data_IF_989674712887
#
_entry.id   IF_989674712887
#
_cell.length_a   1.000
_cell.length_b   1.000
_cell.length_c   1.000
_cell.angle_alpha   90.00
_cell.angle_beta   90.00
_cell.angle_gamma   90.00
#
_symmetry.space_group_name_H-M   'P 1'
#
loop_
_entity.id
_entity.type
_entity.pdbx_description
1 polymer ?
#
# COMPACT_ATOMS: atom_id res chain seq x y z
N UNK A 1 0.71 15.48 5.77
CA UNK A 1 -0.06 14.17 6.07
C UNK A 1 -0.14 12.80 5.31
N UNK A 2 -0.02 12.73 4.32
CA UNK A 2 0.22 11.41 3.61
C UNK A 2 0.42 10.46 4.12
N UNK A 3 1.94 10.03 4.59
CA UNK A 3 2.62 9.61 5.49
C UNK A 3 1.95 8.82 6.51
N UNK A 4 0.96 9.11 7.14
CA UNK A 4 0.48 8.70 8.60
C UNK A 4 -0.51 7.48 7.86
N UNK A 5 -1.50 8.00 6.50
CA UNK A 5 -2.02 6.57 6.26
C UNK A 5 -1.94 5.69 5.58
N UNK A 6 -0.58 5.45 5.59
CA UNK A 6 0.57 4.01 4.70
C UNK A 6 0.51 3.45 5.81
N UNK A 7 1.31 3.86 7.19
CA UNK A 7 1.58 3.31 8.51
C UNK A 7 0.88 2.50 9.51
N UNK A 8 -0.59 2.43 8.26
CA UNK A 8 -1.58 2.31 9.71
C UNK A 8 -2.53 0.81 9.37
N UNK A 9 -1.77 0.53 8.17
CA UNK A 9 -2.71 -0.96 7.61
C UNK A 9 -1.98 -2.45 8.32
N UNK A 10 -1.15 -2.42 9.26
CA UNK A 10 -0.79 -3.70 10.17
C UNK A 10 -1.60 -3.84 11.09
N UNK A 11 -2.50 -2.74 11.06
CA UNK A 11 -3.59 -2.76 12.38
C UNK A 11 -4.97 -3.52 11.90
N UNK A 12 -5.19 -3.04 10.44
CA UNK A 12 -6.66 -2.91 10.25
C UNK A 12 -7.20 -4.34 10.22
N UNK A 13 -6.93 -5.61 10.31
CA UNK A 13 -7.62 -6.88 10.20
C UNK A 13 -8.33 -6.92 11.44
N UNK A 14 -7.72 -7.00 12.75
CA UNK A 14 -7.69 -6.97 14.06
C UNK A 14 -8.93 -6.13 14.38
N UNK A 15 -8.54 -4.70 13.59
CA UNK A 15 -9.40 -3.49 13.74
C UNK A 15 -11.11 -3.99 13.11
N UNK A 16 -10.67 -4.86 11.85
CA UNK A 16 -12.18 -5.24 11.71
C UNK A 16 -12.98 -6.10 12.03
N UNK A 17 -12.53 -6.93 12.39
CA UNK A 17 -12.80 -7.98 13.23
C UNK A 17 -13.41 -7.22 14.81
N UNK A 18 -12.84 -6.18 15.73
CA UNK A 18 -13.29 -5.37 16.60
C UNK A 18 -14.35 -4.51 16.20
N UNK A 19 -14.26 -3.88 15.03
CA UNK A 19 -16.12 -3.22 14.59
C UNK A 19 -16.63 -3.78 13.95
N UNK A 20 -16.70 -5.12 13.83
CA UNK A 20 -17.51 -5.92 13.62
C UNK A 20 -18.50 -6.66 14.84
N UNK A 21 -17.56 -6.64 16.06
CA UNK A 21 -18.46 -6.95 16.91
C UNK A 21 -18.92 -5.74 17.67
N UNK A 22 -19.01 -4.58 17.32
CA UNK A 22 -19.45 -3.18 17.71
C UNK A 22 -20.45 -2.93 16.86
N UNK A 23 -21.10 -3.40 15.71
CA UNK A 23 -22.25 -3.12 14.88
C UNK A 23 -22.75 -4.66 14.04
N UNK A 24 -24.31 -4.31 14.81
CA UNK A 24 -25.51 -4.82 14.36
C UNK A 24 -25.57 -5.13 12.46
N UNK A 25 -25.28 -4.69 11.95
CA UNK A 25 -24.88 -5.38 10.39
C UNK A 25 -24.65 -6.82 10.07
N UNK A 26 -25.80 -7.38 8.89
CA UNK A 26 -25.57 -8.37 8.56
C UNK A 26 -24.15 -8.88 8.02
N UNK A 27 -23.24 -8.94 8.49
CA UNK A 27 -22.13 -8.95 7.90
C UNK A 27 -22.23 -10.45 6.58
N UNK A 28 -21.79 -9.60 5.32
CA UNK A 28 -21.67 -10.24 4.35
C UNK A 28 -20.03 -11.38 4.36
N UNK A 29 -20.61 -12.88 4.68
CA UNK A 29 -19.35 -13.63 5.21
C UNK A 29 -18.56 -13.75 3.63
N UNK A 30 -19.20 -13.42 2.53
CA UNK A 30 -18.78 -14.31 1.12
C UNK A 30 -17.77 -12.86 1.00
N UNK A 31 -18.40 -11.46 0.82
CA UNK A 31 -17.29 -10.70 1.11
C UNK A 31 -16.04 -10.55 2.28
N UNK A 32 -16.13 -10.68 3.46
CA UNK A 32 -15.00 -11.12 4.81
C UNK A 32 -14.56 -12.28 3.84
N UNK A 33 -14.57 -13.52 3.38
CA UNK A 33 -14.05 -14.32 3.00
C UNK A 33 -13.14 -14.14 1.42
N UNK A 34 -13.81 -13.20 0.82
CA UNK A 34 -13.05 -12.57 -0.10
C UNK A 34 -11.82 -11.52 0.12
N UNK A 35 -11.52 -10.92 1.15
CA UNK A 35 -11.51 -9.83 2.20
C UNK A 35 -9.38 -10.63 2.61
N UNK A 36 -10.21 -11.63 3.64
CA UNK A 36 -9.06 -12.69 3.96
C UNK A 36 -8.33 -13.37 2.59
N UNK A 37 -8.84 -13.67 2.03
CA UNK A 37 -8.17 -14.59 0.80
C UNK A 37 -7.13 -13.40 0.00
N UNK A 38 -7.89 -12.47 -0.41
CA UNK A 38 -7.03 -11.00 -0.57
C UNK A 38 -5.85 -10.74 0.18
N UNK A 39 -5.87 -10.98 1.55
CA UNK A 39 -4.69 -10.52 2.14
C UNK A 39 -3.93 -11.74 2.17
N UNK A 40 -4.40 -13.26 2.91
CA UNK A 40 -3.43 -14.43 2.63
C UNK A 40 -2.74 -14.34 1.55
N UNK A 41 -2.94 -14.08 0.11
CA UNK A 41 -2.44 -14.13 -0.82
C UNK A 41 -1.27 -12.97 -1.06
N UNK A 42 -1.61 -11.48 -0.56
CA UNK A 42 -1.01 -11.29 -0.38
C UNK A 42 -0.02 -11.00 0.42
N UNK A 43 0.09 -11.73 1.27
CA UNK A 43 1.28 -11.82 2.18
C UNK A 43 1.89 -13.09 1.60
N UNK A 44 1.01 -14.12 1.05
CA UNK A 44 2.13 -15.00 0.71
C UNK A 44 2.59 -14.57 -0.98
N UNK A 45 2.47 -13.40 -1.84
CA UNK A 45 3.23 -12.60 -2.58
C UNK A 45 4.54 -12.28 -2.12
N UNK A 46 4.33 -11.94 -0.79
CA UNK A 46 5.36 -10.74 0.00
C UNK A 46 6.48 -12.21 0.57
N UNK A 47 6.32 -13.17 0.88
CA UNK A 47 7.02 -14.31 1.39
C UNK A 47 8.05 -14.93 0.14
N UNK A 48 7.20 -15.20 -0.50
CA UNK A 48 7.94 -15.53 -2.25
C UNK A 48 8.72 -14.79 -2.42
N UNK A 49 9.08 -13.23 -2.35
CA UNK A 49 10.27 -12.58 -2.09
C UNK A 49 11.31 -12.61 -1.09
N UNK A 50 10.48 -13.13 0.30
CA UNK A 50 11.58 -13.02 1.03
C UNK A 50 12.57 -14.47 0.58
N UNK A 51 11.93 -15.40 0.11
CA UNK A 51 12.54 -16.93 -0.13
C UNK A 51 13.56 -16.35 -1.65
N UNK A 52 13.58 -15.50 -1.89
CA UNK A 52 14.91 -15.12 -3.36
C UNK A 52 16.12 -14.67 -2.31
N UNK A 53 16.18 -13.73 -1.31
CA UNK A 53 17.64 -13.99 -0.34
C UNK A 53 17.32 -13.97 0.99
N UNK A 54 16.88 -15.78 1.30
CA UNK A 54 16.45 -15.91 2.44
C UNK A 54 17.78 -16.39 3.36
N UNK A 55 17.89 -15.94 4.56
CA UNK A 55 19.18 -16.99 5.18
C UNK A 55 18.76 -18.29 5.20
N UNK A 56 19.69 -18.71 4.29
CA UNK A 56 19.82 -20.57 4.80
C UNK A 56 19.03 -21.28 6.36
N UNK A 57 19.80 -20.84 7.02
CA UNK A 57 19.15 -21.15 8.59
C UNK A 57 17.20 -21.19 8.58
N UNK A 58 16.71 -20.34 7.94
CA UNK A 58 15.50 -20.18 8.07
C UNK A 58 14.60 -20.59 6.21
N UNK A 59 15.50 -21.15 5.96
CA UNK A 59 15.06 -21.15 4.48
C UNK A 59 13.61 -22.42 4.56
N UNK A 60 13.66 -23.36 5.37
CA UNK A 60 12.76 -24.44 5.61
C UNK A 60 11.70 -24.10 6.31
N UNK A 61 11.63 -23.36 7.19
CA UNK A 61 10.60 -22.37 7.74
C UNK A 61 9.82 -21.95 7.16
N UNK A 62 10.45 -20.98 6.44
CA UNK A 62 9.53 -19.87 5.37
C UNK A 62 9.17 -20.88 4.11
N UNK A 63 9.59 -21.80 3.61
CA UNK A 63 9.40 -22.66 2.57
C UNK A 63 7.86 -23.23 2.92
N UNK A 64 8.03 -23.84 4.91
CA UNK A 64 6.29 -24.17 5.43
C UNK A 64 5.39 -23.00 5.67
N UNK A 65 5.73 -21.62 6.07
CA UNK A 65 5.14 -20.82 6.10
C UNK A 65 4.18 -20.35 5.01
N UNK A 66 5.62 -20.17 3.60
CA UNK A 66 4.47 -19.75 2.45
C UNK A 66 3.54 -21.04 2.01
N UNK A 67 3.46 -22.18 2.59
CA UNK A 67 2.82 -23.18 1.52
C UNK A 67 1.73 -23.42 2.41
N UNK A 68 1.70 -22.75 3.73
CA UNK A 68 0.38 -22.48 4.95
C UNK A 68 -0.38 -21.25 4.26
N UNK A 69 0.16 -19.90 3.78
CA UNK A 69 -0.38 -18.79 3.40
C UNK A 69 -0.99 -19.26 1.70
N UNK A 70 -0.41 -20.20 1.01
CA UNK A 70 -0.66 -20.25 -0.33
C UNK A 70 -1.98 -21.66 0.23
N UNK A 71 -2.06 -22.50 0.64
CA UNK A 71 -3.53 -23.14 0.85
C UNK A 71 -4.26 -22.35 1.46
N UNK A 72 -3.94 -21.51 2.42
CA UNK A 72 -5.07 -20.41 3.15
C UNK A 72 -5.86 -19.56 1.80
N UNK A 73 -4.80 -18.55 1.51
CA UNK A 73 -5.37 -18.32 0.11
C UNK A 73 -6.78 -18.51 -0.41
N UNK A 74 -5.95 -19.83 -0.96
CA UNK A 74 -7.06 -20.53 -2.23
C UNK A 74 -8.02 -21.84 -1.22
N UNK A 75 -8.32 -21.91 -0.07
CA UNK A 75 -9.25 -22.63 0.81
C UNK A 75 -10.87 -22.03 0.28
N UNK A 76 -11.68 -23.16 0.59
CA UNK A 76 -12.90 -23.18 0.23
C UNK A 76 -13.91 -22.43 1.78
N UNK A 77 -12.92 -22.38 2.28
CA UNK A 77 -13.28 -21.59 4.17
C UNK A 77 -11.94 -21.13 4.57
N UNK A 78 -10.93 -19.62 4.11
CA UNK A 78 -9.98 -19.31 4.60
C UNK A 78 -10.23 -18.27 5.31
N UNK A 79 -11.40 -18.72 6.51
CA UNK A 79 -11.50 -18.22 7.59
C UNK A 79 -10.75 -19.08 8.90
N UNK A 80 -11.13 -20.55 8.29
CA UNK A 80 -10.54 -21.75 9.14
C UNK A 80 -9.34 -21.73 9.39
N UNK A 81 -8.37 -21.55 7.90
CA UNK A 81 -7.15 -21.77 7.31
C UNK A 81 -6.29 -20.43 8.10
N UNK A 82 -6.91 -19.37 8.19
CA UNK A 82 -6.01 -18.07 8.98
C UNK A 82 -6.02 -18.70 10.16
N UNK A 83 -7.01 -18.96 10.95
CA UNK A 83 -7.06 -19.42 12.50
C UNK A 83 -5.72 -20.26 12.60
N UNK A 84 -5.96 -21.67 11.60
CA UNK A 84 -4.91 -22.19 12.10
C UNK A 84 -3.44 -22.02 11.86
N UNK A 85 -3.14 -21.17 10.64
CA UNK A 85 -2.46 -20.07 10.63
C UNK A 85 -1.62 -19.27 11.47
N UNK A 86 -2.37 -18.40 12.27
CA UNK A 86 -2.10 -17.88 13.54
C UNK A 86 -1.73 -18.94 14.72
N UNK A 87 -2.25 -19.84 14.83
CA UNK A 87 -1.64 -21.21 15.67
C UNK A 87 -0.06 -21.05 14.97
N UNK A 88 -0.11 -21.87 14.46
CA UNK A 88 1.02 -22.17 14.11
C UNK A 88 2.50 -20.70 14.08
N UNK A 89 1.77 -19.47 13.62
CA UNK A 89 2.95 -18.74 13.84
C UNK A 89 3.20 -18.43 14.94
N UNK A 90 1.76 -18.57 16.25
CA UNK A 90 2.49 -18.11 17.84
C UNK A 90 3.27 -19.28 18.24
N UNK A 91 3.32 -20.75 17.75
CA UNK A 91 4.41 -21.62 18.09
C UNK A 91 5.64 -21.79 17.40
N UNK A 92 6.01 -20.87 15.91
CA UNK A 92 7.33 -20.32 15.73
C UNK A 92 8.00 -20.24 16.82
N UNK A 93 9.59 -20.02 16.32
CA UNK A 93 10.62 -19.90 16.98
C UNK A 93 10.55 -18.32 16.87
N UNK A 94 10.98 -17.97 18.15
CA UNK A 94 10.81 -16.73 18.34
C UNK A 94 12.36 -15.53 17.42
N UNK A 95 13.20 -16.03 16.97
CA UNK A 95 14.28 -16.56 16.21
C UNK A 95 14.23 -16.09 14.61
N UNK A 96 13.37 -16.58 14.87
CA UNK A 96 12.29 -16.90 12.85
C UNK A 96 11.36 -15.65 12.72
N UNK A 97 10.42 -15.21 13.68
CA UNK A 97 9.30 -14.44 13.57
C UNK A 97 10.15 -13.36 13.67
N UNK A 98 11.42 -12.80 14.47
CA UNK A 98 11.91 -11.59 14.41
C UNK A 98 12.34 -11.68 13.28
N UNK A 99 13.04 -12.50 12.46
CA UNK A 99 14.08 -12.29 10.88
C UNK A 99 12.80 -11.85 10.08
N UNK A 100 11.58 -12.30 10.03
CA UNK A 100 10.53 -12.69 9.21
C UNK A 100 10.45 -10.89 9.46
N UNK A 101 10.10 -10.55 10.32
CA UNK A 101 9.36 -9.05 10.97
C UNK A 101 10.56 -8.49 10.30
N UNK A 102 11.63 -8.55 10.46
CA UNK A 102 12.79 -7.13 9.75
C UNK A 102 12.96 -7.39 8.27
N UNK A 103 12.50 -8.22 8.09
CA UNK A 103 12.75 -8.85 6.52
C UNK A 103 11.36 -8.25 5.88
N UNK A 104 9.89 -7.88 6.27
CA UNK A 104 9.25 -6.96 6.18
C UNK A 104 9.34 -5.85 6.32
N UNK A 105 9.71 -5.17 7.36
CA UNK A 105 10.09 -4.00 7.67
C UNK A 105 11.27 -3.30 6.48
N UNK A 106 11.76 -4.03 6.19
CA UNK A 106 12.80 -4.09 4.73
C UNK A 106 12.01 -3.60 3.44
N UNK A 107 11.50 -4.58 3.35
CA UNK A 107 10.18 -4.52 1.98
C UNK A 107 9.48 -3.44 2.38
N UNK A 108 8.63 -2.96 3.42
CA UNK A 108 7.79 -1.54 3.58
C UNK A 108 8.90 -0.52 3.16
N UNK A 109 9.69 -0.39 4.21
CA UNK A 109 10.96 0.61 4.06
C UNK A 109 11.04 1.10 2.42
N UNK A 110 11.52 0.00 1.64
CA UNK A 110 11.55 0.21 0.19
C UNK A 110 10.39 0.31 -0.70
N UNK A 111 9.31 -0.37 -0.38
CA UNK A 111 7.69 0.95 -0.86
C UNK A 111 7.99 1.96 -0.77
N UNK A 112 8.13 2.31 0.67
CA UNK A 112 7.47 3.46 0.84
C UNK A 112 8.90 4.61 0.54
N UNK A 113 9.82 4.45 0.05
CA UNK A 113 11.12 5.09 -0.66
C UNK A 113 10.58 4.85 -1.90
N UNK A 114 10.04 4.34 -2.97
CA UNK A 114 9.45 4.06 -4.44
C UNK A 114 8.52 4.91 -4.53
N UNK A 115 7.65 4.87 -3.32
CA UNK A 115 6.24 5.46 -3.44
C UNK A 115 6.60 6.96 -3.31
N UNK A 116 7.42 7.34 -3.02
CA UNK A 116 7.80 8.56 -2.35
C UNK A 116 8.69 9.65 -3.58
N UNK A 117 9.51 8.93 -4.12
CA UNK A 117 10.26 8.67 -5.75
C UNK A 117 9.34 9.12 -6.74
N UNK A 118 8.41 7.93 -6.67
CA UNK A 118 7.67 8.23 -7.67
C UNK A 118 6.58 9.48 -7.86
N UNK A 119 5.97 9.45 -6.16
CA UNK A 119 5.51 11.09 -5.82
C UNK A 119 5.95 12.48 -6.43
N UNK A 120 7.68 12.35 -6.26
CA UNK A 120 8.40 13.58 -6.57
C UNK A 120 8.15 13.23 -8.13
N UNK A 121 8.80 12.30 -8.48
CA UNK A 121 8.75 12.68 -9.93
C UNK A 121 7.32 12.62 -10.66
N UNK A 122 6.35 12.08 -10.29
CA UNK A 122 5.20 13.16 -10.77
C UNK A 122 4.74 14.54 -10.50
N UNK A 123 5.27 14.64 -9.25
CA UNK A 123 4.91 16.15 -8.54
C UNK A 123 6.09 17.33 -9.44
N UNK A 124 6.88 16.85 -9.81
CA UNK A 124 8.10 17.60 -10.99
C UNK A 124 7.46 17.96 -12.14
N UNK A 125 6.08 17.34 -12.51
CA UNK A 125 5.63 17.44 -14.24
C UNK A 125 4.63 17.99 -13.69
N UNK A 126 4.34 18.31 -12.61
CA UNK A 126 2.87 19.29 -11.74
C UNK A 126 3.79 20.99 -11.81
N UNK A 127 4.34 20.81 -11.36
CA UNK A 127 5.52 22.35 -11.26
C UNK A 127 6.54 22.94 -11.90
N UNK A 128 7.20 23.83 -12.02
CA UNK A 128 8.26 24.41 -12.86
C UNK A 128 9.24 25.23 -12.40
N UNK A 129 10.21 25.91 -12.76
CA UNK A 129 11.32 26.79 -12.42
C UNK A 129 12.14 25.77 -11.10
N UNK A 130 12.15 26.52 -10.29
CA UNK A 130 13.31 26.02 -9.04
C UNK A 130 12.41 25.27 -8.21
N UNK A 131 11.38 25.03 -8.14
CA UNK A 131 10.94 23.45 -7.08
C UNK A 131 10.91 22.32 -8.27
N UNK A 132 11.14 22.53 -9.47
CA UNK A 132 11.15 21.37 -10.37
C UNK A 132 12.74 21.13 -10.55
N UNK A 133 13.61 21.70 -10.62
CA UNK A 133 14.70 21.52 -10.34
C UNK A 133 15.18 21.56 -8.78
N UNK A 134 14.58 21.86 -8.13
CA UNK A 134 14.92 21.14 -6.50
C UNK A 134 14.43 19.50 -6.29
N UNK A 135 13.23 19.13 -6.72
CA UNK A 135 12.75 18.09 -6.74
C UNK A 135 13.71 17.01 -8.06
N UNK A 136 14.06 17.43 -9.18
CA UNK A 136 15.26 16.90 -9.57
C UNK A 136 16.56 16.67 -8.89
N UNK A 137 16.70 17.31 -7.76
CA UNK A 137 17.94 16.97 -6.91
C UNK A 137 18.08 16.56 -6.41
N UNK A 138 16.67 16.21 -6.00
CA UNK A 138 16.38 15.39 -3.98
C UNK A 138 16.38 14.02 -5.11
N UNK A 139 15.55 13.08 -5.89
CA UNK A 139 15.83 12.52 -6.92
C UNK A 139 16.34 11.21 -6.31
N UNK A 140 17.77 11.43 -7.11
CA UNK A 140 19.28 10.45 -6.67
C UNK A 140 19.49 10.27 -5.30
N UNK A 141 18.63 11.02 -4.02
CA UNK A 141 18.49 10.51 -2.76
C UNK A 141 17.97 9.35 -2.24
N UNK A 142 16.86 9.22 -2.91
CA UNK A 142 15.71 7.97 -3.06
C UNK A 142 16.53 6.41 -3.75
N UNK A 143 16.93 6.64 -4.80
CA UNK A 143 17.64 6.02 -5.32
C UNK A 143 18.86 5.18 -4.88
N UNK A 144 19.55 6.26 -3.68
CA UNK A 144 20.68 6.16 -3.27
C UNK A 144 20.60 5.32 -1.63
N UNK A 145 19.04 5.53 -1.61
CA UNK A 145 18.39 4.43 -0.11
C UNK A 145 17.99 3.36 -0.37
N UNK A 146 17.59 3.08 -1.02
CA UNK A 146 17.20 1.86 -1.94
C UNK A 146 18.31 0.85 -2.36
N UNK A 147 19.68 1.58 -2.29
CA UNK A 147 20.77 0.55 -2.66
C UNK A 147 21.56 0.48 -1.03
N UNK A 148 21.10 0.87 -0.11
CA UNK A 148 21.14 0.84 1.20
C UNK A 148 21.08 -1.19 1.59
N UNK A 149 22.05 -1.88 2.41
CA UNK A 149 21.44 -3.37 2.59
C UNK A 149 20.99 -3.32 4.43
N UNK A 150 21.93 -1.98 5.07
CA UNK A 150 21.79 -1.72 6.13
C UNK A 150 20.10 -1.25 6.37
N UNK A 151 19.60 -1.91 7.59
CA UNK A 151 18.25 -1.28 7.32
C UNK A 151 17.94 0.21 8.55
N UNK A 152 18.85 -0.17 9.65
CA UNK A 152 18.84 1.56 10.54
C UNK A 152 19.96 3.06 9.31
N UNK A 153 20.87 2.27 8.69
CA UNK A 153 20.84 3.35 7.61
C UNK A 153 20.08 3.86 6.02
N UNK A 154 19.58 2.85 6.19
CA UNK A 154 18.38 2.75 5.14
C UNK A 154 17.73 3.56 5.66
N UNK A 155 17.16 3.31 6.53
CA UNK A 155 15.77 4.26 7.36
C UNK A 155 16.72 5.71 7.62
N UNK A 156 17.59 6.11 8.28
CA UNK A 156 18.06 7.49 8.44
C UNK A 156 18.68 8.00 6.92
N UNK A 157 18.72 7.42 6.36
CA UNK A 157 19.34 8.00 4.94
C UNK A 157 18.13 8.82 3.99
N UNK A 158 16.42 7.54 4.04
CA UNK A 158 15.62 7.83 3.43
C UNK A 158 14.59 8.92 4.68
N UNK A 159 14.65 9.29 5.87
CA UNK A 159 13.71 10.48 6.72
C UNK A 159 14.82 11.22 6.87
N UNK A 160 16.32 11.06 6.38
CA UNK A 160 17.20 12.65 6.37
C UNK A 160 16.82 13.16 4.70
N UNK A 161 16.46 12.39 3.83
CA UNK A 161 15.87 13.36 2.77
C UNK A 161 15.45 14.46 3.05
N UNK A 162 13.95 14.43 3.54
CA UNK A 162 12.94 15.62 3.51
C UNK A 162 13.80 16.75 4.43
N UNK A 163 14.85 16.41 4.97
CA UNK A 163 15.76 17.64 6.09
C UNK A 163 16.21 18.35 4.98
N UNK A 164 16.31 18.02 3.68
CA UNK A 164 17.17 18.87 2.44
C UNK A 164 16.11 19.13 1.92
N UNK A 165 15.12 19.48 1.81
CA UNK A 165 13.64 20.73 1.40
C UNK A 165 14.43 21.96 1.71
N UNK A 166 13.61 22.84 0.69
CA UNK A 166 13.38 24.02 0.75
C UNK A 166 12.32 24.61 1.70
N UNK A 167 12.06 25.59 2.34
CA UNK A 167 10.54 26.04 3.07
C UNK A 167 9.80 26.13 2.30
N UNK A 168 10.03 26.71 0.96
CA UNK A 168 8.85 26.38 -0.50
C UNK A 168 8.73 24.88 -0.48
N UNK A 169 9.18 23.78 -1.16
CA UNK A 169 9.10 22.59 -1.10
C UNK A 169 8.35 22.08 -0.07
N UNK A 170 8.70 22.39 1.18
CA UNK A 170 8.12 21.91 2.28
C UNK A 170 6.81 22.43 2.22
N UNK A 171 6.47 23.56 2.14
CA UNK A 171 5.37 24.27 2.04
C UNK A 171 4.10 23.64 0.75
N UNK A 172 4.51 23.15 -0.34
CA UNK A 172 3.96 22.92 -1.24
C UNK A 172 3.45 21.27 -0.87
N UNK A 173 4.50 20.52 -0.54
CA UNK A 173 3.85 19.40 0.04
C UNK A 173 3.03 19.09 0.87
N UNK A 174 3.16 19.86 2.04
CA UNK A 174 2.40 19.75 3.67
C UNK A 174 1.30 20.77 3.99
N UNK A 175 0.67 21.55 2.62
CA UNK A 175 0.20 23.08 2.72
C UNK A 175 -1.22 22.30 3.02
N UNK A 176 -2.19 22.57 4.25
CA UNK A 176 -3.40 22.93 4.46
C UNK A 176 -4.35 24.16 3.89
N UNK A 177 -5.32 23.62 3.04
CA UNK A 177 -5.70 23.03 1.81
C UNK A 177 -4.80 22.57 1.04
N UNK A 178 -4.57 21.46 0.13
CA UNK A 178 -3.54 20.70 -0.39
C UNK A 178 -3.76 21.49 -1.83
N UNK A 179 -2.30 21.93 -2.57
CA UNK A 179 -2.55 22.35 -3.90
C UNK A 179 -2.30 22.03 -4.98
N UNK A 180 -3.31 22.47 -6.08
CA UNK A 180 -3.70 21.55 -7.38
C UNK A 180 -2.68 20.66 -7.39
N UNK A 181 -1.63 21.08 -7.64
CA UNK A 181 -0.05 20.05 -7.89
C UNK A 181 0.03 18.45 -6.94
N UNK A 182 -0.25 19.09 -6.38
CA UNK A 182 -0.35 17.70 -4.72
C UNK A 182 -1.23 17.29 -5.30
N UNK A 183 -2.68 17.54 -5.42
CA UNK A 183 -4.19 16.79 -5.38
C UNK A 183 -3.98 16.18 -7.14
N UNK A 184 -3.00 16.91 -8.06
CA UNK A 184 -2.94 16.10 -9.31
C UNK A 184 -1.67 14.30 -8.83
N UNK A 185 -0.96 14.70 -8.19
CA UNK A 185 0.13 13.61 -7.71
C UNK A 185 -1.37 12.48 -7.43
N UNK A 186 -2.05 13.05 -6.43
CA UNK A 186 -2.95 11.29 -5.62
C UNK A 186 -3.72 10.91 -6.87
N UNK A 187 -4.57 12.22 -7.10
CA UNK A 187 -5.70 11.53 -8.45
C UNK A 187 -4.87 10.88 -9.57
N UNK A 188 -3.63 11.05 -9.94
CA UNK A 188 -2.25 9.88 -10.54
C UNK A 188 -2.45 8.49 -10.27
N UNK A 189 -2.27 8.55 -9.13
CA UNK A 189 -1.91 7.55 -7.62
C UNK A 189 -3.39 6.75 -8.29
N UNK A 190 -4.85 7.53 -7.84
CA UNK A 190 -5.64 6.37 -8.01
C UNK A 190 -6.41 6.03 -9.49
N UNK A 191 -5.84 6.89 -10.46
CA UNK A 191 -6.10 6.55 -11.52
C UNK A 191 -5.31 5.22 -11.96
N UNK A 192 -4.25 4.73 -11.96
CA UNK A 192 -3.51 3.70 -12.08
C UNK A 192 -3.54 2.83 -11.04
N UNK A 193 -4.18 2.75 -9.80
CA UNK A 193 -4.72 1.53 -9.23
C UNK A 193 -6.18 1.07 -9.65
N UNK A 194 -7.00 1.82 -10.17
CA UNK A 194 -8.01 1.75 -10.93
C UNK A 194 -7.72 0.73 -12.56
N UNK A 195 -6.76 1.36 -12.85
CA UNK A 195 -6.38 0.71 -14.24
C UNK A 195 -5.73 -0.76 -13.45
N UNK A 196 -5.00 -0.68 -13.18
CA UNK A 196 -4.41 -1.82 -12.22
C UNK A 196 -5.49 -3.45 -11.81
N UNK A 197 -6.33 -2.68 -11.22
CA UNK A 197 -7.75 -3.09 -11.01
C UNK A 197 -8.50 -4.05 -11.83
N UNK A 198 -8.86 -3.12 -13.13
CA UNK A 198 -10.00 -3.36 -14.33
C UNK A 198 -8.81 -4.74 -14.90
N UNK A 199 -7.98 -4.94 -14.67
CA UNK A 199 -6.68 -6.63 -15.20
C UNK A 199 -6.82 -7.47 -14.39
N UNK A 200 -7.51 -7.35 -12.98
CA UNK A 200 -7.40 -8.53 -11.97
C UNK A 200 -8.42 -9.59 -11.87
N UNK A 201 -8.80 -10.30 -12.16
CA UNK A 201 -9.86 -11.66 -12.52
C UNK A 201 -11.17 -11.00 -11.36
N UNK A 202 -10.71 -11.13 -10.05
CA UNK A 202 -11.70 -10.84 -8.68
C UNK A 202 -12.36 -9.30 -8.83
N UNK A 203 -11.70 -8.59 -9.72
CA UNK A 203 -12.28 -7.04 -9.84
C UNK A 203 -13.34 -7.19 -10.86
N UNK A 204 -13.92 -8.23 -11.61
CA UNK A 204 -14.64 -8.63 -12.72
C UNK A 204 -15.95 -7.70 -12.30
N UNK A 205 -16.68 -8.47 -10.86
CA UNK A 205 -17.89 -8.22 -9.97
C UNK A 205 -18.10 -6.61 -10.04
N UNK A 206 -17.24 -5.49 -9.91
CA UNK A 206 -17.43 -4.26 -10.28
C UNK A 206 -16.85 -3.44 -11.30
N UNK A 207 -16.57 -4.54 -12.41
CA UNK A 207 -16.38 -3.64 -13.74
C UNK A 207 -16.67 -2.47 -14.11
N UNK A 208 -18.19 -2.19 -13.93
CA UNK A 208 -18.94 -0.88 -14.28
C UNK A 208 -18.54 0.10 -12.86
N UNK A 209 -18.15 -0.26 -11.92
CA UNK A 209 -18.14 0.91 -10.76
C UNK A 209 -16.66 1.28 -11.38
N UNK A 210 -15.70 0.28 -11.85
CA UNK A 210 -13.96 0.74 -11.59
C UNK A 210 -14.32 1.54 -13.07
N UNK A 211 -15.00 1.47 -14.03
CA UNK A 211 -14.59 2.67 -15.22
C UNK A 211 -15.54 3.89 -14.86
N UNK A 212 -16.77 3.32 -14.29
CA UNK A 212 -17.04 5.05 -13.61
C UNK A 212 -16.23 6.10 -12.51
N UNK A 213 -15.88 5.00 -11.93
CA UNK A 213 -14.76 5.85 -10.89
C UNK A 213 -13.11 6.51 -11.50
N UNK A 214 -13.06 5.53 -12.44
CA UNK A 214 -12.05 6.20 -13.64
C UNK A 214 -11.94 7.43 -14.36
N UNK A 215 -13.13 7.75 -14.53
CA UNK A 215 -13.75 8.38 -15.39
C UNK A 215 -14.37 9.62 -14.68
N UNK A 216 -14.57 9.53 -13.55
CA UNK A 216 -14.29 10.72 -12.93
C UNK A 216 -13.10 11.08 -12.31
N UNK A 217 -12.39 10.18 -11.99
CA UNK A 217 -11.15 10.25 -11.51
C UNK A 217 -10.20 11.27 -12.94
N UNK A 218 -10.73 11.17 -14.09
CA UNK A 218 -9.49 11.51 -15.14
C UNK A 218 -10.94 12.67 -15.61
N UNK A 219 -12.06 13.22 -15.15
CA UNK A 219 -12.73 14.45 -15.01
C UNK A 219 -11.93 15.09 -14.36
N UNK A 220 -11.57 14.59 -13.01
CA UNK A 220 -11.25 16.03 -11.44
C UNK A 220 -9.72 15.77 -12.24
N UNK A 221 -8.83 14.54 -13.15
CA UNK A 221 -7.66 15.62 -12.92
C UNK A 221 -7.71 17.08 -14.25
N UNK A 222 -8.53 16.63 -15.32
CA UNK A 222 -8.54 17.88 -16.17
C UNK A 222 -9.00 19.18 -15.35
N UNK A 223 -9.79 19.31 -14.13
CA UNK A 223 -10.31 20.49 -13.48
C UNK A 223 -9.76 20.80 -12.97
N UNK A 224 -9.96 22.29 -12.91
CA UNK A 224 -9.25 23.25 -12.15
C UNK A 224 -9.96 23.66 -10.83
N UNK A 225 -11.03 22.95 -10.51
CA UNK A 225 -11.76 22.99 -9.25
C UNK A 225 -10.78 22.19 -8.30
N UNK A 226 -10.18 22.84 -7.72
CA UNK A 226 -9.63 22.03 -5.77
C UNK A 226 -10.90 21.04 -5.31
N UNK A 227 -11.67 21.66 -5.03
CA UNK A 227 -13.28 21.10 -4.17
C UNK A 227 -13.02 19.58 -4.70
N UNK A 228 -13.53 19.98 -6.33
CA UNK A 228 -14.21 18.93 -6.76
C UNK A 228 -12.80 17.87 -6.82
N UNK A 229 -11.53 18.11 -6.79
CA UNK A 229 -10.44 16.95 -6.79
C UNK A 229 -10.84 16.39 -5.55
N UNK A 230 -10.38 17.14 -4.51
CA UNK A 230 -10.87 16.71 -2.71
C UNK A 230 -12.20 15.59 -2.45
N UNK A 231 -13.20 16.55 -2.84
CA UNK A 231 -14.05 15.59 -3.05
C UNK A 231 -14.48 13.98 -3.64
N UNK A 232 -13.09 13.99 -4.89
CA UNK A 232 -13.09 12.84 -5.43
C UNK A 232 -11.75 11.72 -4.69
N UNK A 233 -11.05 12.26 -3.60
CA UNK A 233 -10.42 11.61 -3.22
C UNK A 233 -10.55 11.18 -1.86
N UNK A 234 -11.29 12.42 -1.34
CA UNK A 234 -11.95 11.43 -0.14
C UNK A 234 -13.42 10.47 -0.43
N UNK A 235 -13.72 10.02 -1.57
CA UNK A 235 -14.55 8.93 -2.09
C UNK A 235 -13.68 7.90 -1.58
N UNK A 236 -12.73 7.79 -1.93
CA UNK A 236 -11.42 6.41 -1.79
C UNK A 236 -11.54 5.92 -0.26
N UNK A 237 -11.40 6.90 0.70
CA UNK A 237 -12.28 7.11 2.36
C UNK A 237 -13.45 6.26 2.55
N UNK A 238 -14.20 6.40 1.66
CA UNK A 238 -15.42 6.38 2.30
C UNK A 238 -15.92 4.72 1.91
N UNK A 239 -15.95 3.97 3.32
CA UNK A 239 -16.48 2.86 3.07
C UNK A 239 -17.37 1.51 3.23
N UNK A 240 -18.36 3.09 3.24
CA UNK A 240 -19.95 2.04 3.59
C UNK A 240 -20.65 1.22 2.37
N UNK A 241 -19.68 0.91 1.31
CA UNK A 241 -20.55 0.18 -0.14
C UNK A 241 -19.25 -0.92 -0.15
N UNK A 242 -19.96 -1.77 -0.41
CA UNK A 242 -19.08 -3.53 -0.84
C UNK A 242 -17.53 -2.56 -1.78
N UNK A 243 -18.05 -2.28 -3.14
CA UNK A 243 -17.29 -1.75 -3.66
C UNK A 243 -15.90 -0.77 -2.94
N UNK A 244 -16.24 0.38 -2.30
CA UNK A 244 -15.69 1.20 -1.79
C UNK A 244 -14.28 0.60 -0.76
N UNK A 245 -14.64 -0.73 -0.04
CA UNK A 245 -14.10 -1.63 1.01
C UNK A 245 -13.58 -2.52 0.19
N UNK A 246 -13.87 -3.03 -1.45
CA UNK A 246 -13.23 -3.46 -2.47
C UNK A 246 -11.38 -2.92 -2.92
N UNK A 247 -12.04 -1.49 -2.76
CA UNK A 247 -10.62 -0.93 -2.71
C UNK A 247 -9.98 -0.55 -2.08
N UNK A 248 -10.53 -0.86 -0.61
CA UNK A 248 -9.61 -0.33 0.90
C UNK A 248 -8.63 -1.25 0.91
N UNK A 249 -8.80 -2.59 0.67
CA UNK A 249 -7.93 -3.65 0.98
C UNK A 249 -7.35 -4.07 -0.25
N UNK A 250 -7.37 -3.74 -1.55
CA UNK A 250 -6.47 -3.75 -3.02
C UNK A 250 -5.49 -2.67 -3.08
N UNK A 251 -5.65 -1.85 -2.17
CA UNK A 251 -4.73 -0.70 -1.99
C UNK A 251 -3.36 -0.94 -1.96
N UNK A 252 -3.21 -2.32 -0.96
CA UNK A 252 -1.73 -2.74 -0.75
C UNK A 252 -1.47 -3.99 -1.32
N UNK A 253 -2.03 -4.67 -2.55
CA UNK A 253 -2.07 -5.18 -3.05
C UNK A 253 -1.29 -4.69 -4.49
N UNK A 254 -1.51 -3.53 -5.05
CA UNK A 254 -1.35 -2.67 -5.83
C UNK A 254 -0.01 -1.84 -5.94
N UNK A 255 -0.11 -1.47 -4.36
CA UNK A 255 1.57 -1.22 -3.59
C UNK A 255 2.52 -1.65 -3.65
N UNK A 256 2.03 -2.78 -3.14
CA UNK A 256 3.13 -4.50 -3.16
C UNK A 256 4.07 -4.43 -4.73
N UNK A 257 2.44 -4.98 -5.81
CA UNK A 257 2.99 -5.32 -6.95
C UNK A 257 3.73 -4.30 -7.59
N UNK A 258 3.02 -3.07 -7.25
CA UNK A 258 3.90 -1.57 -8.22
C UNK A 258 5.19 -1.17 -7.70
N UNK A 259 5.44 -1.49 -6.46
CA UNK A 259 6.98 -0.99 -5.81
C UNK A 259 7.55 -2.34 -5.32
N UNK A 260 7.28 -2.69 -4.75
CA UNK A 260 7.68 -4.38 -3.45
C UNK A 260 8.48 -4.37 -4.48
N UNK A 261 8.96 -4.09 -5.49
CA UNK A 261 10.06 -4.86 -6.46
C UNK A 261 11.75 -4.38 -5.97
#
# INVERSE_FOLDING_TARGET
MLWQKLLLINLQIILALQLIAANSAEVDVDELKSQISSHLSYTARRLVRLQQDVDEKYAVELEQLLALYLKAANAEDPLIEEKQLLEYEGEQRQSFMAYLNLQYDEQFLNEDIRVQEWSMRTLMTEVSGALAEEIEKVLPAYESALKIVDFDQKYAAFTGIQETFSPELWQLIDAEPEGKAVLNVQLKFFKEFLLYLQKQDDARPFAPMLRDSLNVVEAALQSADLKEKLEVLDSFDDLTTKFRRYLDYKILEFQFDRFGQ
#
